data_IF_006465846880
#
_entry.id   IF_006465846880
#
_cell.length_a   1.000
_cell.length_b   1.000
_cell.length_c   1.000
_cell.angle_alpha   90.00
_cell.angle_beta   90.00
_cell.angle_gamma   90.00
#
_symmetry.space_group_name_H-M   'P 1'
#
loop_
_entity.id
_entity.type
_entity.pdbx_description
1 polymer ?
#
# COMPACT_ATOMS: atom_id res chain seq x y z
N UNK A 1 17.11 0.82 24.14
CA UNK A 1 16.81 -0.78 24.00
C UNK A 1 16.19 -0.09 22.46
N UNK A 2 15.38 0.46 21.75
CA UNK A 2 14.49 1.33 20.58
C UNK A 2 15.73 0.81 19.55
N UNK A 3 16.88 1.26 19.47
CA UNK A 3 17.47 1.11 18.67
C UNK A 3 18.22 -0.57 17.93
N UNK A 4 18.18 -1.40 19.47
CA UNK A 4 18.26 -2.47 19.00
C UNK A 4 17.33 -3.35 18.52
N UNK A 5 15.90 -3.24 19.38
CA UNK A 5 14.74 -3.79 18.62
C UNK A 5 14.59 -3.24 16.94
N UNK A 6 14.80 -2.10 16.85
CA UNK A 6 14.77 -1.96 15.07
C UNK A 6 15.57 -3.09 14.42
N UNK A 7 16.89 -3.16 14.69
CA UNK A 7 17.58 -3.78 13.74
C UNK A 7 17.26 -5.34 13.80
N UNK A 8 16.58 -5.84 15.08
CA UNK A 8 16.02 -7.17 14.83
C UNK A 8 14.77 -7.01 13.95
N UNK A 9 14.12 -6.01 14.07
CA UNK A 9 12.97 -6.27 12.77
C UNK A 9 13.84 -6.34 11.64
N UNK A 10 13.95 -5.25 11.35
CA UNK A 10 15.19 -5.42 9.99
C UNK A 10 15.45 -6.70 9.75
N UNK A 11 16.55 -7.47 10.51
CA UNK A 11 16.66 -8.70 10.21
C UNK A 11 16.07 -9.74 10.04
N UNK A 12 14.70 -9.58 10.94
CA UNK A 12 13.55 -10.69 10.71
C UNK A 12 13.05 -10.62 8.92
N UNK A 13 13.02 -9.16 8.64
CA UNK A 13 12.62 -8.67 7.31
C UNK A 13 13.29 -9.67 6.32
N UNK A 14 14.77 -9.13 6.75
CA UNK A 14 15.48 -9.40 5.53
C UNK A 14 15.85 -11.55 5.71
N UNK A 15 15.41 -11.60 6.57
CA UNK A 15 15.74 -13.43 6.58
C UNK A 15 14.87 -13.61 6.29
N UNK A 16 13.19 -13.69 6.39
CA UNK A 16 11.86 -13.91 6.11
C UNK A 16 12.08 -13.71 4.26
N UNK A 17 12.38 -12.58 3.37
CA UNK A 17 12.08 -12.27 2.51
C UNK A 17 13.60 -13.58 1.82
N UNK A 18 14.58 -13.54 2.47
CA UNK A 18 15.38 -14.33 1.69
C UNK A 18 15.23 -15.50 1.85
N UNK A 19 14.51 -16.06 3.11
CA UNK A 19 14.49 -17.53 3.07
C UNK A 19 13.39 -17.92 2.21
N UNK A 20 12.04 -17.23 1.97
CA UNK A 20 11.11 -17.34 0.91
C UNK A 20 11.59 -17.39 -0.40
N UNK A 21 12.32 -16.91 -1.01
CA UNK A 21 13.46 -16.39 -1.99
C UNK A 21 14.18 -18.13 -2.54
N UNK A 22 14.51 -18.00 -1.55
CA UNK A 22 15.55 -19.25 -1.64
C UNK A 22 14.90 -20.41 -1.92
N UNK A 23 13.86 -20.75 -0.90
CA UNK A 23 13.49 -22.20 -0.49
C UNK A 23 11.56 -21.91 -1.47
N UNK A 24 11.62 -20.76 -2.56
CA UNK A 24 10.42 -20.51 -3.34
C UNK A 24 9.25 -21.04 -2.41
N UNK A 25 9.09 -20.93 -1.03
CA UNK A 25 7.82 -21.58 0.14
C UNK A 25 8.18 -20.41 1.27
N UNK A 26 7.18 -20.60 2.14
CA UNK A 26 7.27 -19.89 3.31
C UNK A 26 7.82 -20.82 4.40
N UNK A 27 8.28 -20.49 5.59
CA UNK A 27 9.37 -20.82 6.61
C UNK A 27 7.90 -22.02 7.21
N UNK A 28 8.49 -23.43 7.86
CA UNK A 28 7.27 -23.93 8.12
C UNK A 28 6.38 -23.70 9.42
N UNK A 29 7.75 -23.14 10.49
CA UNK A 29 7.21 -22.45 11.70
C UNK A 29 8.00 -21.65 12.08
N UNK A 30 7.38 -20.70 12.90
CA UNK A 30 8.23 -19.77 13.64
C UNK A 30 9.57 -20.50 14.26
N UNK A 31 9.26 -21.28 15.00
CA UNK A 31 10.34 -22.15 15.88
C UNK A 31 12.01 -22.93 14.86
N UNK A 32 11.50 -23.20 13.79
CA UNK A 32 12.25 -23.19 12.61
C UNK A 32 13.07 -21.67 12.45
N UNK A 33 12.37 -21.37 11.88
CA UNK A 33 13.03 -19.59 11.50
C UNK A 33 13.41 -19.09 12.30
N UNK A 34 13.20 -19.04 13.68
CA UNK A 34 13.79 -18.47 14.47
C UNK A 34 15.35 -19.14 14.78
N UNK A 35 15.52 -20.60 14.76
CA UNK A 35 16.57 -21.54 15.11
C UNK A 35 17.73 -21.04 13.43
N UNK A 36 16.77 -21.24 12.47
CA UNK A 36 17.69 -20.52 11.17
C UNK A 36 18.49 -19.09 11.60
N UNK A 37 17.34 -18.10 11.73
CA UNK A 37 17.81 -16.82 11.94
C UNK A 37 19.05 -16.52 13.26
N UNK A 38 19.20 -17.23 14.58
CA UNK A 38 19.77 -17.47 15.60
C UNK A 38 18.92 -16.46 16.52
N UNK A 39 17.72 -16.87 16.54
CA UNK A 39 17.23 -15.47 17.38
C UNK A 39 16.01 -16.33 18.31
N UNK A 40 15.43 -16.64 19.55
CA UNK A 40 15.08 -17.03 20.50
C UNK A 40 13.26 -16.84 19.75
N UNK A 41 12.46 -17.95 19.98
CA UNK A 41 10.93 -17.16 19.92
C UNK A 41 10.24 -16.33 20.46
N UNK A 42 10.43 -16.15 21.77
CA UNK A 42 10.42 -15.00 22.62
C UNK A 42 10.47 -13.60 22.10
N UNK A 43 12.18 -13.32 21.61
CA UNK A 43 12.46 -12.16 21.13
C UNK A 43 11.55 -11.45 19.74
N UNK A 44 10.97 -12.95 18.93
CA UNK A 44 10.32 -12.54 17.39
C UNK A 44 8.84 -12.22 17.74
N UNK A 45 8.07 -12.87 19.22
CA UNK A 45 7.12 -12.74 19.54
C UNK A 45 6.90 -11.25 19.94
N UNK A 46 8.39 -10.48 20.88
CA UNK A 46 7.67 -9.66 21.42
C UNK A 46 7.38 -8.18 19.88
N UNK A 47 7.58 -8.71 19.02
CA UNK A 47 7.67 -7.69 17.40
C UNK A 47 6.75 -8.52 16.41
N UNK A 48 6.25 -9.40 16.54
CA UNK A 48 5.29 -10.54 15.81
C UNK A 48 4.70 -11.78 15.94
N UNK A 49 3.14 -11.54 15.98
CA UNK A 49 2.52 -12.67 16.03
C UNK A 49 2.32 -13.71 15.20
N UNK A 50 3.12 -13.42 14.38
CA UNK A 50 3.03 -15.10 13.32
C UNK A 50 3.92 -14.60 12.20
N UNK A 51 4.42 -15.67 11.22
CA UNK A 51 5.27 -15.60 10.28
C UNK A 51 4.01 -14.32 8.99
N UNK A 52 3.39 -15.08 8.89
CA UNK A 52 1.91 -14.16 8.46
C UNK A 52 1.96 -12.70 8.66
N UNK A 53 2.37 -11.85 9.85
CA UNK A 53 2.55 -10.75 9.95
C UNK A 53 3.37 -10.29 9.94
N UNK A 54 4.80 -10.78 9.92
CA UNK A 54 6.17 -10.62 8.97
C UNK A 54 6.06 -10.17 7.64
N UNK A 55 4.92 -11.22 6.91
CA UNK A 55 4.81 -10.84 5.82
C UNK A 55 4.19 -9.53 5.05
N UNK A 56 2.84 -9.51 6.54
CA UNK A 56 2.20 -8.20 5.93
C UNK A 56 3.06 -6.39 6.32
N UNK A 57 3.86 -6.42 7.53
CA UNK A 57 4.68 -5.60 8.05
C UNK A 57 6.04 -5.68 6.66
N UNK A 58 6.63 -6.64 6.18
CA UNK A 58 7.59 -6.03 4.90
C UNK A 58 6.96 -5.12 3.97
N UNK A 59 5.15 -4.94 3.94
CA UNK A 59 4.44 -4.22 2.90
C UNK A 59 4.67 -2.78 3.25
N UNK A 60 4.08 -2.61 5.05
CA UNK A 60 4.53 -1.05 5.24
C UNK A 60 5.64 -0.96 5.31
N UNK A 61 7.01 -1.59 5.72
CA UNK A 61 8.15 -1.08 5.36
C UNK A 61 8.60 -0.54 3.66
N UNK A 62 7.91 -0.98 3.01
CA UNK A 62 8.07 -0.39 1.85
C UNK A 62 6.94 0.92 1.59
N UNK A 63 6.08 0.90 2.13
CA UNK A 63 5.46 1.85 2.11
C UNK A 63 6.48 3.01 2.98
N UNK A 64 7.29 2.85 4.00
CA UNK A 64 7.82 3.63 4.96
C UNK A 64 8.93 4.49 4.37
N UNK A 65 9.06 3.61 3.71
CA UNK A 65 10.71 3.28 3.03
C UNK A 65 9.98 4.79 2.32
N UNK A 66 9.22 4.25 1.02
CA UNK A 66 8.79 5.17 -0.04
C UNK A 66 8.59 6.59 0.34
N UNK A 67 8.10 7.02 1.83
CA UNK A 67 7.03 8.63 2.52
C UNK A 67 8.14 8.62 3.18
N UNK A 68 9.68 8.05 3.42
CA UNK A 68 10.68 8.17 4.41
C UNK A 68 11.63 8.95 3.15
N UNK A 69 11.41 8.62 1.66
CA UNK A 69 12.48 8.97 0.80
C UNK A 69 12.05 10.37 0.11
N UNK A 70 10.85 10.46 -0.15
CA UNK A 70 10.12 11.74 -0.60
C UNK A 70 10.06 12.48 0.25
N UNK A 71 9.85 12.30 1.39
CA UNK A 71 9.84 13.62 2.58
C UNK A 71 11.17 14.17 3.04
N UNK A 72 12.62 13.41 2.69
CA UNK A 72 13.62 13.93 2.88
C UNK A 72 14.20 15.55 1.62
N UNK A 73 12.82 15.46 0.40
CA UNK A 73 12.86 16.51 -0.55
C UNK A 73 12.18 17.85 0.20
N UNK A 74 13.01 18.68 0.59
CA UNK A 74 12.50 20.22 0.90
C UNK A 74 11.36 20.60 0.45
N UNK A 75 11.19 19.81 -1.03
CA UNK A 75 10.63 20.63 -2.06
C UNK A 75 8.71 19.79 -1.41
N UNK A 76 8.58 18.64 -1.04
CA UNK A 76 7.61 17.83 -0.51
C UNK A 76 6.73 18.64 0.42
N UNK A 77 6.90 19.64 0.53
CA UNK A 77 6.48 19.96 1.89
C UNK A 77 4.80 20.85 0.93
N UNK A 78 5.53 21.56 -0.18
CA UNK A 78 5.32 22.94 -1.07
C UNK A 78 4.39 21.91 -2.36
N UNK A 79 4.12 20.72 -2.42
CA UNK A 79 3.78 20.00 -3.61
C UNK A 79 1.92 19.81 -3.10
N UNK A 80 1.01 20.15 -4.16
CA UNK A 80 -0.02 19.90 -4.05
C UNK A 80 -0.96 18.57 -3.39
N UNK A 81 -1.74 18.31 -3.14
CA UNK A 81 -2.26 16.79 -2.84
C UNK A 81 -1.94 15.75 -4.19
N UNK A 82 -2.11 16.47 -5.13
CA UNK A 82 -2.42 15.48 -6.38
C UNK A 82 -0.81 15.12 -6.51
N UNK A 83 0.31 15.71 -6.54
CA UNK A 83 2.05 16.21 -6.90
C UNK A 83 2.42 15.22 -5.90
N UNK A 84 1.89 15.59 -4.45
CA UNK A 84 2.19 14.61 -3.52
C UNK A 84 1.87 12.72 -3.72
N UNK A 85 0.48 12.78 -4.13
CA UNK A 85 0.17 11.26 -4.19
C UNK A 85 0.66 10.85 -5.32
N UNK A 86 1.35 11.19 -6.28
CA UNK A 86 2.19 11.16 -7.46
C UNK A 86 3.54 10.57 -7.43
N UNK A 87 4.10 11.49 -6.57
CA UNK A 87 5.55 10.87 -6.32
C UNK A 87 5.64 10.35 -5.10
N UNK A 88 4.66 9.90 -4.24
CA UNK A 88 4.48 8.66 -3.24
C UNK A 88 4.76 7.26 -4.69
N UNK A 89 3.28 7.34 -5.82
CA UNK A 89 3.20 6.20 -6.52
C UNK A 89 4.59 5.72 -6.84
N UNK A 90 5.26 7.02 -7.73
CA UNK A 90 6.35 6.50 -8.31
C UNK A 90 7.22 6.34 -7.01
N UNK A 91 7.50 6.56 -6.05
CA UNK A 91 8.97 6.38 -5.60
C UNK A 91 8.29 5.08 -4.56
N UNK A 92 6.88 4.13 -4.26
CA UNK A 92 6.40 3.22 -3.59
C UNK A 92 6.88 2.42 -4.83
N UNK A 93 6.22 1.91 -6.07
CA UNK A 93 6.47 1.39 -7.23
C UNK A 93 8.37 1.11 -7.60
N UNK A 94 9.02 2.43 -7.19
CA UNK A 94 10.37 2.12 -7.43
C UNK A 94 11.27 1.26 -6.04
N UNK A 95 10.26 1.47 -5.22
CA UNK A 95 10.63 0.70 -3.51
C UNK A 95 10.36 -1.11 -4.11
N UNK A 96 8.90 -1.54 -4.82
CA UNK A 96 8.97 -2.77 -5.00
C UNK A 96 9.57 -3.37 -6.02
N UNK A 97 9.97 -2.56 -6.93
CA UNK A 97 10.87 -2.94 -7.87
C UNK A 97 12.26 -3.78 -7.81
N UNK A 98 12.33 -2.89 -6.82
CA UNK A 98 13.87 -3.89 -6.07
C UNK A 98 13.28 -4.85 -5.34
N UNK A 99 12.54 -4.93 -5.10
CA UNK A 99 12.04 -5.95 -4.02
C UNK A 99 11.05 -7.21 -5.00
N UNK A 100 11.11 -6.75 -6.29
CA UNK A 100 9.99 -7.38 -6.94
C UNK A 100 9.52 -8.95 -7.31
N UNK A 101 10.79 -10.10 -6.66
CA UNK A 101 10.65 -10.88 -6.70
C UNK A 101 9.52 -11.31 -5.24
N UNK A 102 10.09 -10.74 -4.35
CA UNK A 102 9.67 -11.05 -3.09
C UNK A 102 7.88 -10.62 -2.97
N UNK A 103 8.13 -9.34 -3.73
CA UNK A 103 6.28 -8.77 -4.12
C UNK A 103 5.50 -10.33 -4.86
N UNK A 104 5.85 -10.32 -5.98
CA UNK A 104 5.16 -11.44 -6.99
C UNK A 104 5.16 -12.71 -6.22
N UNK A 105 5.88 -13.32 -5.36
CA UNK A 105 5.74 -14.42 -4.34
C UNK A 105 4.84 -14.17 -3.24
N UNK A 106 4.85 -12.94 -2.49
CA UNK A 106 4.00 -12.57 -1.53
C UNK A 106 2.53 -12.43 -2.08
N UNK A 107 2.59 -11.87 -2.93
CA UNK A 107 0.87 -12.03 -3.61
C UNK A 107 0.05 -12.93 -4.58
N UNK A 108 1.08 -13.88 -4.87
CA UNK A 108 1.23 -14.87 -5.64
C UNK A 108 -0.63 -15.47 -5.67
N UNK A 109 -1.28 -15.15 -6.54
CA UNK A 109 -2.93 -15.99 -6.67
C UNK A 109 -3.81 -15.01 -5.91
N UNK A 110 -3.40 -14.09 -5.60
CA UNK A 110 -3.95 -12.69 -5.00
C UNK A 110 -5.09 -12.18 -5.71
N UNK A 111 -4.76 -12.66 -6.70
CA UNK A 111 -5.74 -12.20 -8.10
C UNK A 111 -7.05 -12.99 -8.29
N UNK A 112 -6.85 -14.00 -7.74
CA UNK A 112 -8.03 -15.49 -7.85
C UNK A 112 -8.39 -15.48 -6.30
N UNK A 113 -8.22 -14.92 -5.16
CA UNK A 113 -7.95 -14.95 -4.01
C UNK A 113 -8.10 -13.72 -2.99
N UNK A 114 -9.42 -13.47 -2.80
CA UNK A 114 -9.47 -11.70 -2.19
C UNK A 114 -8.89 -11.91 -0.34
N UNK A 115 -9.38 -13.56 -0.05
CA UNK A 115 -8.42 -13.71 1.13
C UNK A 115 -6.94 -13.23 1.22
N UNK A 116 -6.03 -13.62 0.45
CA UNK A 116 -5.08 -13.52 -0.45
C UNK A 116 -4.47 -11.77 -0.06
N UNK A 117 -5.13 -11.16 -0.02
CA UNK A 117 -5.15 -9.29 -0.21
C UNK A 117 -5.28 -9.13 1.58
N UNK A 118 -5.17 -9.93 2.53
CA UNK A 118 -5.42 -10.20 3.87
C UNK A 118 -3.91 -9.15 4.39
N UNK A 119 -2.84 -10.11 4.15
CA UNK A 119 -1.06 -9.52 3.60
C UNK A 119 -1.59 -8.05 3.83
N UNK A 120 -2.05 -7.06 3.00
CA UNK A 120 -2.07 -5.83 3.04
C UNK A 120 -2.81 -5.14 3.39
N UNK A 121 -3.27 -5.74 4.81
CA UNK A 121 -4.56 -4.74 5.89
C UNK A 121 -3.56 -3.98 6.29
N UNK A 122 -1.92 -3.84 6.96
CA UNK A 122 -1.85 -2.88 7.55
C UNK A 122 -1.09 -2.12 6.68
N UNK A 123 -0.77 -1.91 5.17
CA UNK A 123 -0.38 -1.51 4.13
C UNK A 123 -1.88 -0.91 3.81
N UNK A 124 -2.94 -1.30 4.09
CA UNK A 124 -4.06 -0.44 3.69
C UNK A 124 -3.97 0.85 4.79
N UNK A 125 -4.06 -0.03 5.88
CA UNK A 125 -4.14 1.03 7.09
C UNK A 125 -3.69 2.74 7.02
N UNK A 126 -2.52 1.93 6.58
CA UNK A 126 -0.71 2.79 6.08
C UNK A 126 -1.42 3.69 5.37
N UNK A 127 -1.28 3.63 4.24
CA UNK A 127 -1.91 4.58 2.84
C UNK A 127 -3.00 4.99 3.08
N UNK A 128 -4.10 4.33 3.59
CA UNK A 128 -5.59 5.34 4.02
C UNK A 128 -5.20 6.45 4.67
N UNK A 129 -4.46 6.71 5.86
CA UNK A 129 -4.05 7.10 6.70
C UNK A 129 -3.54 8.65 6.30
N UNK A 130 -2.42 7.96 5.45
CA UNK A 130 -1.35 9.54 4.37
C UNK A 130 -2.34 10.07 3.50
N UNK A 131 -3.57 9.03 2.90
CA UNK A 131 -4.25 10.23 1.84
C UNK A 131 -5.26 10.88 2.58
N UNK A 132 -6.13 10.18 3.55
CA UNK A 132 -6.34 11.08 4.28
C UNK A 132 -5.31 12.24 4.69
N UNK A 133 -4.65 12.48 5.12
CA UNK A 133 -4.08 13.67 5.38
C UNK A 133 -3.87 14.72 4.31
N UNK A 134 -3.69 14.19 2.86
CA UNK A 134 -3.55 15.17 1.90
C UNK A 134 -4.84 15.31 1.85
N UNK A 135 -6.21 14.45 1.89
CA UNK A 135 -7.79 15.18 1.61
C UNK A 135 -8.04 16.34 2.19
N UNK A 136 -7.70 16.15 3.70
CA UNK A 136 -7.64 17.23 4.65
C UNK A 136 -7.14 18.44 4.45
N UNK A 137 -5.73 18.32 3.93
CA UNK A 137 -4.95 19.49 3.24
C UNK A 137 -5.28 19.92 1.92
N UNK A 138 -5.95 19.19 0.86
CA UNK A 138 -6.45 20.22 -0.32
C UNK A 138 -8.31 20.56 0.43
N UNK A 139 -8.75 20.19 1.75
CA UNK A 139 -9.95 20.62 2.15
C UNK A 139 -9.56 21.74 2.62
N UNK A 140 -8.31 22.01 3.28
CA UNK A 140 -8.08 23.19 4.04
C UNK A 140 -8.33 24.41 3.23
N UNK A 141 -7.91 24.39 1.74
CA UNK A 141 -8.29 25.66 0.86
C UNK A 141 -9.30 25.58 0.40
N UNK A 142 -10.24 24.81 0.60
CA UNK A 142 -11.96 25.14 0.34
C UNK A 142 -12.39 26.14 0.80
N UNK A 143 -13.31 27.00 0.30
CA UNK A 143 -14.26 27.83 1.56
C UNK A 143 -15.38 27.44 1.73
N UNK A 144 -16.05 26.36 0.83
CA UNK A 144 -17.41 26.06 1.67
C UNK A 144 -17.62 24.43 1.53
N UNK A 145 -18.55 24.15 2.49
CA UNK A 145 -18.19 22.87 3.22
C UNK A 145 -19.00 22.01 1.85
N UNK A 146 -19.36 22.05 0.94
CA UNK A 146 -20.24 21.76 -0.66
C UNK A 146 -19.02 21.55 -1.26
N UNK A 147 -17.73 21.97 -1.38
CA UNK A 147 -17.10 21.47 -2.18
C UNK A 147 -16.02 20.75 -1.65
N UNK A 148 -16.03 20.35 -0.10
CA UNK A 148 -14.88 19.58 0.45
C UNK A 148 -15.19 18.20 0.02
N UNK A 149 -13.84 17.29 0.00
CA UNK A 149 -14.30 16.09 0.11
C UNK A 149 -14.26 15.09 1.08
N UNK A 150 -15.27 13.60 1.00
CA UNK A 150 -15.91 12.86 2.16
C UNK A 150 -14.40 12.09 1.62
N UNK A 151 -13.47 12.25 2.99
CA UNK A 151 -12.56 11.52 3.61
C UNK A 151 -12.52 10.10 3.21
N UNK A 152 -13.48 9.78 3.86
CA UNK A 152 -13.63 7.98 4.00
C UNK A 152 -14.25 7.71 2.83
N UNK A 153 -14.65 8.25 1.57
CA UNK A 153 -14.97 7.83 0.19
C UNK A 153 -13.81 7.63 -0.70
N UNK A 154 -12.63 8.93 -0.37
CA UNK A 154 -11.67 9.17 -1.23
C UNK A 154 -10.61 8.31 -1.11
N UNK A 155 -10.33 8.15 0.19
CA UNK A 155 -9.46 7.33 1.31
C UNK A 155 -9.62 5.79 0.78
N UNK A 156 -10.65 5.12 0.57
CA UNK A 156 -11.15 4.16 0.03
C UNK A 156 -10.95 3.81 -2.13
N UNK A 157 -11.16 5.16 -2.36
CA UNK A 157 -11.13 5.05 -3.66
C UNK A 157 -9.77 5.05 -3.97
N UNK A 158 -8.77 5.77 -3.32
CA UNK A 158 -7.61 5.61 -3.42
C UNK A 158 -6.71 4.22 -3.35
N UNK A 159 -7.54 3.64 -2.28
CA UNK A 159 -6.42 2.32 -1.96
C UNK A 159 -7.49 1.41 -2.95
N UNK A 160 -8.68 1.54 -3.60
CA UNK A 160 -8.52 0.49 -4.85
C UNK A 160 -7.81 0.97 -5.98
N UNK A 161 -7.54 1.92 -6.16
CA UNK A 161 -6.48 2.57 -7.42
C UNK A 161 -5.01 2.03 -6.61
N UNK A 162 -4.93 1.89 -5.61
CA UNK A 162 -3.54 1.23 -5.15
C UNK A 162 -3.02 0.09 -5.76
N UNK A 163 -4.63 -0.95 -5.50
CA UNK A 163 -4.15 -2.49 -5.67
C UNK A 163 -4.68 -2.75 -6.99
N UNK A 164 -4.81 -1.64 -7.79
CA UNK A 164 -5.33 -1.56 -9.37
C UNK A 164 -3.96 -1.52 -9.70
N UNK A 165 -3.43 -0.68 -9.27
CA UNK A 165 -1.91 -0.32 -9.91
C UNK A 165 -0.62 -1.28 -9.64
N UNK A 166 -1.00 -1.84 -8.37
CA UNK A 166 0.14 -3.43 -7.97
C UNK A 166 -0.40 -4.40 -8.80
N UNK A 167 -1.80 -4.76 -9.00
CA UNK A 167 -2.05 -5.79 -9.95
C UNK A 167 -1.40 -5.50 -11.66
N UNK A 168 -1.86 -4.46 -11.61
CA UNK A 168 -1.64 -4.08 -13.69
C UNK A 168 0.47 -4.30 -13.59
N UNK A 169 1.34 -3.17 -12.38
CA UNK A 169 2.82 -3.61 -12.23
C UNK A 169 3.46 -5.04 -12.09
N UNK A 170 2.41 -5.62 -11.61
CA UNK A 170 2.56 -7.56 -11.51
C UNK A 170 2.83 -7.81 -12.89
N UNK A 171 1.77 -7.52 -13.59
CA UNK A 171 1.49 -8.07 -15.06
C UNK A 171 2.10 -7.26 -15.94
N UNK A 172 2.74 -6.02 -15.71
CA UNK A 172 3.40 -5.34 -16.61
C UNK A 172 4.86 -6.09 -17.09
N UNK A 173 4.96 -6.54 -18.43
CA UNK A 173 6.14 -7.25 -19.16
C UNK A 173 6.93 -6.02 -20.09
N UNK A 174 6.69 -4.49 -19.77
CA UNK A 174 7.27 -3.43 -20.56
C UNK A 174 8.91 -3.24 -19.70
N UNK A 175 9.91 -2.99 -20.60
CA UNK A 175 11.24 -2.55 -20.53
C UNK A 175 10.78 -1.00 -18.99
N UNK A 176 11.49 -1.05 -18.31
CA UNK A 176 11.60 -0.31 -17.15
C UNK A 176 10.11 -0.10 -16.83
N UNK A 177 9.06 -1.34 -17.08
CA UNK A 177 8.19 -1.33 -16.50
C UNK A 177 6.85 0.52 -16.65
N UNK A 178 7.34 0.79 -18.46
CA UNK A 178 7.10 1.93 -18.59
C UNK A 178 5.37 2.40 -18.44
N UNK A 179 4.37 0.93 -18.84
CA UNK A 179 3.16 1.00 -18.83
C UNK A 179 2.42 1.47 -17.91
N UNK A 180 3.38 0.87 -16.62
CA UNK A 180 2.78 1.20 -14.58
C UNK A 180 2.86 2.46 -14.39
N UNK A 181 3.63 3.10 -15.25
CA UNK A 181 4.13 5.07 -15.00
C UNK A 181 3.29 5.68 -15.69
N UNK A 182 2.95 4.76 -17.06
CA UNK A 182 1.49 5.83 -17.56
C UNK A 182 0.43 5.44 -16.65
N UNK A 183 0.44 4.55 -16.24
CA UNK A 183 -1.04 3.91 -15.34
C UNK A 183 -1.03 4.88 -14.28
N UNK A 184 -0.27 4.63 -13.74
CA UNK A 184 -0.18 6.06 -12.45
C UNK A 184 -0.45 7.60 -12.77
N UNK A 185 0.22 7.99 -13.65
CA UNK A 185 0.05 9.06 -14.12
C UNK A 185 -1.64 9.01 -14.72
N UNK A 186 -1.84 8.51 -15.76
CA UNK A 186 -3.22 8.46 -16.01
C UNK A 186 -4.50 8.73 -15.24
N UNK A 187 -4.23 7.32 -13.78
CA UNK A 187 -5.09 6.95 -13.22
C UNK A 187 -5.05 8.19 -12.28
N UNK A 188 -4.04 8.34 -11.43
CA UNK A 188 -4.24 10.00 -10.32
C UNK A 188 -4.94 11.23 -11.28
N UNK A 189 -4.21 11.34 -12.69
CA UNK A 189 -5.23 12.15 -13.20
C UNK A 189 -6.52 12.12 -13.40
N UNK A 190 -7.11 10.97 -13.59
CA UNK A 190 -8.38 10.39 -13.84
C UNK A 190 -9.03 10.63 -12.65
N UNK A 191 -8.83 10.37 -11.37
CA UNK A 191 -9.34 10.57 -10.09
C UNK A 191 -9.61 11.93 -9.64
N UNK A 192 -8.26 12.72 -9.87
CA UNK A 192 -8.46 13.92 -9.44
C UNK A 192 -9.31 14.65 -10.56
N UNK A 193 -9.33 14.68 -11.67
CA UNK A 193 -10.42 15.24 -12.10
C UNK A 193 -12.03 14.77 -12.37
N UNK A 194 -12.22 13.29 -11.62
CA UNK A 194 -13.22 13.19 -11.67
C UNK A 194 -14.02 13.85 -10.44
N UNK A 195 -12.78 13.83 -9.03
CA UNK A 195 -13.06 14.22 -8.52
C UNK A 195 -13.06 16.15 -8.12
N UNK A 196 -12.60 16.70 -9.17
CA UNK A 196 -12.85 18.37 -8.97
C UNK A 196 -14.26 18.90 -9.83
N UNK A 197 -14.19 17.89 -10.61
CA UNK A 197 -15.95 18.30 -11.64
C UNK A 197 -17.03 17.35 -11.81
N UNK A 198 -16.66 16.55 -10.77
CA UNK A 198 -17.96 15.76 -10.76
C UNK A 198 -19.02 15.95 -9.26
N UNK A 199 -20.12 16.35 -9.35
CA UNK A 199 -21.11 16.92 -7.98
C UNK A 199 -20.81 15.50 -7.34
N UNK A 200 -20.68 15.33 -5.69
CA UNK A 200 -20.48 14.32 -5.02
C UNK A 200 -21.67 13.57 -4.76
N UNK A 201 -22.51 14.15 -4.52
CA UNK A 201 -24.27 13.58 -4.80
C UNK A 201 -23.91 12.80 -5.62
N UNK A 202 -23.55 12.74 -6.96
CA UNK A 202 -24.04 11.88 -7.79
C UNK A 202 -22.88 10.29 -7.63
N UNK A 203 -22.22 10.46 -7.07
CA UNK A 203 -21.34 9.33 -6.50
C UNK A 203 -21.65 8.95 -5.93
N UNK A 204 -22.13 9.13 -4.70
CA UNK A 204 -22.86 9.42 -3.35
C UNK A 204 -23.70 8.12 -3.62
N UNK A 205 -24.87 8.91 -4.63
CA UNK A 205 -25.83 8.37 -5.02
C UNK A 205 -25.67 6.73 -5.97
N UNK A 206 -25.02 6.93 -6.99
CA UNK A 206 -24.25 5.57 -7.26
C UNK A 206 -24.22 4.83 -6.58
N UNK A 207 -23.34 5.18 -5.41
CA UNK A 207 -22.33 4.08 -4.71
C UNK A 207 -23.66 3.55 -3.73
N UNK A 208 -24.90 3.99 -3.46
CA UNK A 208 -25.77 3.77 -2.57
C UNK A 208 -26.93 2.99 -3.67
N UNK A 209 -27.10 3.45 -4.69
CA UNK A 209 -27.64 2.15 -5.71
C UNK A 209 -27.29 0.58 -5.74
N UNK A 210 -25.57 0.72 -6.34
CA UNK A 210 -24.78 -0.31 -6.59
C UNK A 210 -24.67 -0.97 -4.94
N UNK A 211 -25.17 -0.70 -3.32
CA UNK A 211 -24.72 -1.20 -2.63
C UNK A 211 -26.51 -2.05 -2.61
N UNK A 212 -27.42 -1.04 -2.78
CA UNK A 212 -28.99 -1.53 -2.67
C UNK A 212 -29.40 -2.63 -3.98
N UNK A 213 -28.51 -3.02 -4.83
CA UNK A 213 -28.75 -3.76 -5.68
C UNK A 213 -27.80 -5.12 -5.25
N UNK A 214 -26.75 -5.16 -4.44
CA UNK A 214 -26.46 -6.23 -4.38
C UNK A 214 -26.83 -7.17 -3.13
N UNK A 215 -27.37 -6.03 -2.12
CA UNK A 215 -28.15 -6.70 -1.39
C UNK A 215 -29.48 -7.35 -1.76
N UNK A 216 -30.16 -7.33 -3.06
CA UNK A 216 -31.57 -7.84 -3.31
C UNK A 216 -30.93 -9.25 -3.91
N UNK A 217 -29.72 -8.76 -4.78
CA UNK A 217 -29.37 -10.37 -5.85
C UNK A 217 -28.52 -11.49 -4.08
N UNK A 218 -28.51 -11.48 -2.97
CA UNK A 218 -28.21 -12.21 -1.80
C UNK A 218 -29.17 -12.78 -0.87
#
# INVERSE_FOLDING_TARGET
MAKKSEQLKEKIFDAYSSAVLEQEKEPKSVYLFCKELGVSEAEFYQHFGSLNHVKGQIFCQFFDNALGLISKGKEFATLSPKEKLLSFYFTFFEVLMLNRSYVLFALDGASADLQKLSVLKELRSAFKGFVSGLIEEGNAVKQTRISKHPEALFSEGAWLQLLFLIKFWMEDDSPGFEKTDMAIEKSVRTVFDLFNNTPIDSIVDFGKFLWKEKIKTA
#
